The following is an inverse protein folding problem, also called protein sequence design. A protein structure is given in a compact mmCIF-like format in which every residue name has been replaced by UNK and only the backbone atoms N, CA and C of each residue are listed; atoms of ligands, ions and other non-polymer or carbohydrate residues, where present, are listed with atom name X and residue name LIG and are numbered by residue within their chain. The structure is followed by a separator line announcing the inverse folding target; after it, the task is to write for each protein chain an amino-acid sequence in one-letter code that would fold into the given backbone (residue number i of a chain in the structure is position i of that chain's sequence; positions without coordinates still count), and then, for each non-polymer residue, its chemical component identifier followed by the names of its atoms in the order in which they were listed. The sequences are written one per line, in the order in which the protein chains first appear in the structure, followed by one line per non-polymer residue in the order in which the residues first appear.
data_IF_390883027371
#
_entry.id   IF_390883027371
#
_cell.length_a   1.000
_cell.length_b   1.000
_cell.length_c   1.000
_cell.angle_alpha   90.00
_cell.angle_beta   90.00
_cell.angle_gamma   90.00
#
_symmetry.space_group_name_H-M   'P 1'
#
loop_
_entity.id
_entity.type
_entity.pdbx_description
1 polymer ?
#
# COMPACT_ATOMS: atom_id res chain seq x y z
N UNK A 1 -5.17 2.58 -18.36
CA UNK A 1 -4.32 1.79 -17.43
C UNK A 1 -5.11 1.45 -16.00
N UNK A 2 -4.91 0.09 -15.29
CA UNK A 2 -5.82 -0.31 -14.30
C UNK A 2 -4.95 -0.50 -13.22
N UNK A 3 -4.85 -0.18 -11.73
CA UNK A 3 -3.86 -0.27 -11.07
C UNK A 3 -5.30 -0.86 -9.66
N UNK A 4 -4.57 -1.89 -9.54
CA UNK A 4 -5.25 -2.52 -8.10
C UNK A 4 -4.19 -2.92 -6.82
N UNK A 5 -4.35 -2.61 -5.42
CA UNK A 5 -3.94 -3.89 -4.59
C UNK A 5 -5.08 -4.70 -3.77
N UNK A 6 -4.22 -5.60 -3.43
CA UNK A 6 -5.08 -6.56 -3.00
C UNK A 6 -4.01 -6.86 -1.11
N UNK A 7 -5.03 -6.46 -0.24
CA UNK A 7 -4.72 -6.75 1.09
C UNK A 7 -5.60 -8.00 1.11
N UNK A 8 -5.01 -8.85 2.30
CA UNK A 8 -5.21 -10.27 2.88
C UNK A 8 -4.42 -9.92 4.02
N UNK A 9 -5.10 -9.12 5.47
CA UNK A 9 -4.60 -8.97 6.51
C UNK A 9 -4.01 -10.01 6.95
N UNK A 10 -5.12 -11.64 7.35
CA UNK A 10 -5.40 -12.54 7.93
C UNK A 10 -3.77 -12.84 7.21
N UNK A 11 -3.43 -13.32 6.20
CA UNK A 11 -1.94 -13.76 6.00
C UNK A 11 -1.39 -13.07 5.68
N UNK A 12 -1.03 -11.78 6.34
CA UNK A 12 -0.24 -10.60 5.96
C UNK A 12 0.61 -10.38 4.93
N UNK A 13 -0.43 -10.94 4.26
CA UNK A 13 -0.07 -10.66 2.14
C UNK A 13 -0.56 -9.49 2.00
N UNK A 14 0.54 -8.88 1.06
CA UNK A 14 -0.13 -7.58 0.23
C UNK A 14 0.40 -7.79 -1.47
N UNK A 15 -0.68 -7.29 -2.24
CA UNK A 15 -0.59 -7.69 -3.61
C UNK A 15 -0.35 -6.09 -4.41
N UNK A 16 0.32 -5.66 -5.28
CA UNK A 16 0.02 -4.63 -6.27
C UNK A 16 -0.04 -5.25 -7.69
N UNK A 17 -1.01 -5.02 -8.51
CA UNK A 17 -1.35 -5.38 -9.83
C UNK A 17 -1.62 -3.64 -10.72
N UNK A 18 -0.50 -3.92 -11.80
CA UNK A 18 -0.60 -2.40 -12.96
C UNK A 18 -0.46 -2.78 -14.02
N UNK A 19 -1.82 -2.61 -15.04
CA UNK A 19 -1.67 -3.23 -15.78
C UNK A 19 -2.43 -2.35 -17.13
N UNK A 20 -1.63 -1.62 -18.69
CA UNK A 20 -2.47 -1.27 -19.24
C UNK A 20 -3.57 -2.18 -20.64
N UNK A 21 -3.36 -3.41 -19.96
CA UNK A 21 -4.13 -4.24 -20.83
C UNK A 21 -3.20 -5.09 -21.95
N UNK A 22 -2.06 -4.54 -22.04
CA UNK A 22 -0.87 -4.85 -22.93
C UNK A 22 0.13 -6.08 -22.37
N UNK A 23 0.43 -5.06 -20.75
CA UNK A 23 1.75 -5.34 -19.97
C UNK A 23 0.94 -5.31 -18.33
N UNK A 24 1.37 -6.41 -17.73
CA UNK A 24 1.03 -6.26 -16.07
C UNK A 24 2.43 -6.51 -15.21
N UNK A 25 2.78 -5.32 -14.53
CA UNK A 25 3.89 -5.81 -13.75
C UNK A 25 2.54 -6.02 -12.04
N UNK A 26 3.67 -6.53 -11.33
CA UNK A 26 2.83 -7.54 -10.30
C UNK A 26 3.58 -7.49 -9.61
N UNK A 27 3.41 -7.09 -8.30
CA UNK A 27 4.49 -6.54 -6.88
C UNK A 27 3.60 -7.57 -5.89
N UNK A 28 4.76 -8.50 -4.91
CA UNK A 28 4.29 -9.52 -4.11
C UNK A 28 5.00 -8.83 -2.83
N UNK A 29 4.30 -8.94 -1.45
CA UNK A 29 4.87 -8.76 -0.34
C UNK A 29 4.64 -9.12 0.67
N UNK A 30 5.25 -9.87 1.96
CA UNK A 30 4.77 -10.24 2.99
C UNK A 30 5.01 -9.25 4.19
N UNK A 31 5.55 -8.47 3.90
CA UNK A 31 6.21 -7.07 5.03
C UNK A 31 5.53 -6.03 5.29
N UNK A 32 5.34 -5.83 6.53
CA UNK A 32 4.36 -5.01 7.15
C UNK A 32 4.88 -3.68 6.61
N UNK A 33 6.03 -2.76 6.71
CA UNK A 33 6.79 -2.27 6.43
C UNK A 33 6.29 -1.72 5.13
N UNK A 34 6.13 -2.65 4.18
CA UNK A 34 5.70 -2.16 2.85
C UNK A 34 4.59 -2.10 3.06
N UNK A 35 3.37 -1.49 3.54
CA UNK A 35 2.15 -1.90 3.88
C UNK A 35 2.03 0.03 3.39
N UNK A 36 2.62 0.74 4.31
CA UNK A 36 2.91 2.05 4.15
C UNK A 36 3.43 2.51 3.53
N UNK A 37 4.58 2.34 2.62
CA UNK A 37 4.77 2.88 0.88
C UNK A 37 3.61 2.03 0.30
N UNK A 38 3.10 1.49 -0.06
CA UNK A 38 1.79 1.18 -0.71
C UNK A 38 0.60 1.91 -0.77
N UNK A 39 0.20 2.33 0.54
CA UNK A 39 -0.57 4.07 0.74
C UNK A 39 -0.43 4.92 0.77
N UNK A 40 1.23 5.05 0.72
CA UNK A 40 1.72 6.59 -0.29
C UNK A 40 1.16 6.37 -1.64
N UNK A 41 1.74 5.16 -2.13
CA UNK A 41 1.66 5.20 -3.54
C UNK A 41 0.14 4.94 -4.04
N UNK A 42 -0.68 4.51 -3.56
CA UNK A 42 -2.11 4.84 -3.89
C UNK A 42 -2.47 6.38 -3.37
N UNK A 43 -1.86 7.12 -2.81
CA UNK A 43 -2.16 8.88 -2.48
C UNK A 43 -1.58 9.31 -4.18
N UNK A 44 -0.59 8.93 -4.25
CA UNK A 44 0.07 9.42 -5.12
C UNK A 44 -0.66 9.51 -6.65
N UNK A 45 -0.95 8.11 -6.90
CA UNK A 45 -1.80 7.90 -8.27
C UNK A 45 -3.49 8.33 -7.95
N UNK A 46 -3.59 8.67 -6.87
CA UNK A 46 -5.15 9.32 -6.77
C UNK A 46 -5.03 11.12 -6.95
N UNK A 47 -3.73 11.46 -6.62
CA UNK A 47 -3.50 12.56 -7.42
C UNK A 47 -3.13 13.21 -8.40
N UNK A 48 -2.98 12.00 -9.01
CA UNK A 48 -1.88 11.95 -10.61
C UNK A 48 -3.28 11.79 -11.52
N UNK A 49 -3.95 11.07 -10.89
CA UNK A 49 -5.62 10.81 -11.99
C UNK A 49 -6.55 11.81 -11.46
N UNK A 50 -6.70 12.56 -10.60
CA UNK A 50 -7.38 13.50 -10.53
C UNK A 50 -7.27 14.53 -10.89
N UNK A 51 -5.74 15.08 -10.56
CA UNK A 51 -5.21 16.46 -11.26
C UNK A 51 -4.54 16.85 -12.54
N UNK A 52 -3.72 15.50 -13.13
CA UNK A 52 -3.19 15.26 -14.17
C UNK A 52 -1.77 15.23 -14.08
N UNK A 53 -0.74 15.14 -14.77
CA UNK A 53 0.76 14.68 -14.84
C UNK A 53 1.55 15.46 -14.02
N UNK A 54 1.00 16.77 -14.32
CA UNK A 54 1.73 17.95 -14.13
C UNK A 54 1.74 18.35 -12.61
N UNK A 55 1.24 17.54 -12.05
CA UNK A 55 1.04 17.22 -10.16
C UNK A 55 2.40 17.54 -9.22
N UNK A 56 3.15 18.26 -8.51
CA UNK A 56 4.20 18.44 -7.74
C UNK A 56 4.20 16.83 -6.81
N UNK A 57 4.48 15.76 -6.86
CA UNK A 57 4.25 14.62 -5.61
C UNK A 57 4.88 15.25 -4.41
N UNK A 58 5.75 16.04 -4.69
CA UNK A 58 6.14 16.43 -3.08
C UNK A 58 4.76 17.32 -1.96
N UNK A 59 3.73 17.17 -2.52
CA UNK A 59 2.39 18.12 -1.60
C UNK A 59 2.23 16.68 -0.83
N UNK A 60 2.04 15.93 -1.54
CA UNK A 60 1.21 14.77 -1.11
C UNK A 60 1.84 13.71 0.03
N UNK A 61 3.04 13.72 0.28
CA UNK A 61 3.89 12.96 1.05
C UNK A 61 3.52 13.63 2.68
N UNK A 62 3.00 14.95 2.88
CA UNK A 62 2.86 15.91 3.92
C UNK A 62 1.68 15.43 5.31
N UNK A 63 1.45 14.19 4.77
CA UNK A 63 0.17 13.93 6.09
C UNK A 63 0.47 12.19 6.42
N UNK A 64 1.59 12.11 7.62
CA UNK A 64 1.93 11.46 7.79
C UNK A 64 1.14 10.96 9.12
N UNK A 65 0.40 10.23 9.40
CA UNK A 65 -0.12 9.30 10.54
C UNK A 65 0.90 8.59 10.66
N UNK A 66 1.77 8.11 11.42
CA UNK A 66 2.07 6.91 12.38
C UNK A 66 0.76 6.65 12.99
N UNK A 67 0.04 5.34 12.97
CA UNK A 67 -0.35 4.28 13.35
C UNK A 67 0.45 3.29 13.71
N UNK A 68 1.23 3.54 15.14
CA UNK A 68 2.02 2.37 15.26
C UNK A 68 1.08 1.16 15.59
N UNK A 69 0.52 0.01 15.01
CA UNK A 69 0.04 -1.11 15.25
C UNK A 69 0.93 -1.89 16.07
N UNK A 70 0.58 -2.09 17.43
CA UNK A 70 1.74 -3.55 17.87
C UNK A 70 1.26 -4.75 17.74
N UNK A 71 1.95 -5.42 17.32
CA UNK A 71 1.33 -6.83 17.49
C UNK A 71 1.26 -7.48 18.09
N UNK A 72 0.07 -7.62 19.03
CA UNK A 72 -0.52 -8.36 19.68
C UNK A 72 0.17 -9.96 20.12
N UNK A 73 1.45 -10.14 20.37
CA UNK A 73 1.79 -11.33 20.89
C UNK A 73 1.09 -11.79 22.41
N UNK A 74 0.69 -12.62 22.48
CA UNK A 74 0.00 -13.15 23.45
C UNK A 74 -1.00 -14.33 23.52
N UNK A 75 -0.30 -15.51 22.83
CA UNK A 75 -0.75 -16.96 22.74
C UNK A 75 -0.33 -17.14 24.39
N UNK A 76 -2.05 -17.00 25.14
CA UNK A 76 -2.12 -17.61 26.52
C UNK A 76 -1.72 -19.36 26.51
N UNK A 77 -0.76 -19.72 27.56
CA UNK A 77 -0.75 -20.75 27.90
C UNK A 77 -0.32 -21.01 29.71
N UNK A 78 -0.63 -21.80 30.17
CA UNK A 78 -0.25 -22.16 31.52
C UNK A 78 -1.65 -22.19 32.27
N UNK A 79 -2.66 -23.28 33.07
CA UNK A 79 -1.90 -24.30 33.55
C UNK A 79 -3.22 -25.64 33.92
#
# INVERSE_FOLDING_TARGET
MRYVIKNRHSDGKLVLKVTDNRQCLKYKTYQAQEAKKMEKLNNIFFTLMSRGPEVDLSEVDGKEQMDTQPTKRGRGRKQ
#
